data_IF_048027761291
#
_entry.id   IF_048027761291
#
_cell.length_a   1.000
_cell.length_b   1.000
_cell.length_c   1.000
_cell.angle_alpha   90.00
_cell.angle_beta   90.00
_cell.angle_gamma   90.00
#
_symmetry.space_group_name_H-M   'P 1'
#
loop_
_entity.id
_entity.type
_entity.pdbx_description
1 polymer ?
#
# COMPACT_ATOMS: atom_id res chain seq x y z
N UNK A 1 -15.34 -18.67 -84.32
CA UNK A 1 -15.96 -17.97 -83.11
C UNK A 1 -16.87 -19.01 -82.69
N UNK A 2 -16.95 -19.27 -81.83
CA UNK A 2 -18.34 -20.85 -81.61
C UNK A 2 -19.18 -19.44 -80.53
N UNK A 3 -20.26 -19.56 -81.45
CA UNK A 3 -21.11 -18.46 -80.61
C UNK A 3 -21.60 -19.22 -78.94
N UNK A 4 -21.60 -18.99 -77.81
CA UNK A 4 -22.16 -19.35 -77.08
C UNK A 4 -23.25 -19.56 -76.52
N UNK A 5 -24.12 -20.78 -76.83
CA UNK A 5 -25.46 -20.74 -76.26
C UNK A 5 -26.38 -19.78 -75.15
N UNK A 6 -27.31 -19.18 -75.79
CA UNK A 6 -27.53 -18.40 -74.66
C UNK A 6 -28.16 -18.77 -73.23
N UNK A 7 -28.51 -20.08 -73.31
CA UNK A 7 -28.91 -20.72 -72.19
C UNK A 7 -27.43 -20.52 -70.78
N UNK A 8 -26.13 -21.27 -71.37
CA UNK A 8 -25.26 -21.10 -70.90
C UNK A 8 -24.69 -19.65 -70.36
N UNK A 9 -25.22 -19.17 -71.06
CA UNK A 9 -24.88 -17.63 -70.50
C UNK A 9 -25.69 -17.02 -69.26
N UNK A 10 -27.32 -17.71 -69.06
CA UNK A 10 -28.18 -17.03 -68.09
C UNK A 10 -27.77 -18.14 -66.87
N UNK A 11 -27.11 -19.26 -66.97
CA UNK A 11 -27.24 -20.44 -66.18
C UNK A 11 -25.62 -19.51 -65.52
N UNK A 12 -24.38 -18.96 -66.01
CA UNK A 12 -23.24 -18.57 -65.93
C UNK A 12 -24.12 -16.81 -64.77
N UNK A 13 -24.81 -16.30 -64.94
CA UNK A 13 -25.88 -14.88 -64.21
C UNK A 13 -25.96 -15.60 -63.12
N UNK A 14 -26.72 -16.40 -63.18
CA UNK A 14 -27.61 -17.13 -62.06
C UNK A 14 -26.52 -17.69 -60.97
N UNK A 15 -25.03 -18.52 -61.04
CA UNK A 15 -24.34 -19.00 -60.13
C UNK A 15 -23.29 -18.25 -59.67
N UNK A 16 -23.41 -16.77 -60.61
CA UNK A 16 -22.51 -15.51 -60.11
C UNK A 16 -23.35 -14.69 -59.10
N UNK A 17 -25.03 -14.73 -59.23
CA UNK A 17 -25.56 -13.98 -58.38
C UNK A 17 -25.97 -14.61 -57.34
N UNK A 18 -26.05 -16.36 -57.32
CA UNK A 18 -26.02 -16.78 -55.70
C UNK A 18 -24.68 -16.89 -54.73
N UNK A 19 -23.89 -17.18 -55.69
CA UNK A 19 -22.23 -16.48 -55.02
C UNK A 19 -22.34 -15.47 -54.73
N UNK A 20 -22.90 -14.24 -55.25
CA UNK A 20 -22.81 -12.90 -54.43
C UNK A 20 -23.61 -13.20 -53.39
N UNK A 21 -25.36 -13.37 -53.12
CA UNK A 21 -25.45 -13.38 -52.16
C UNK A 21 -25.05 -14.24 -51.03
N UNK A 22 -24.20 -15.28 -51.07
CA UNK A 22 -23.91 -16.10 -50.21
C UNK A 22 -22.51 -15.30 -49.54
N UNK A 23 -21.83 -14.19 -50.50
CA UNK A 23 -20.83 -13.37 -50.04
C UNK A 23 -20.81 -12.87 -49.20
N UNK A 24 -22.15 -11.64 -49.58
CA UNK A 24 -22.64 -10.36 -48.80
C UNK A 24 -23.42 -11.02 -47.45
N UNK A 25 -24.26 -12.34 -47.31
CA UNK A 25 -24.72 -12.88 -46.35
C UNK A 25 -23.90 -13.42 -45.20
N UNK A 26 -22.74 -13.79 -45.12
CA UNK A 26 -21.16 -14.48 -44.91
C UNK A 26 -20.69 -12.93 -43.83
N UNK A 27 -20.54 -11.94 -45.01
CA UNK A 27 -20.00 -10.93 -44.30
C UNK A 27 -20.88 -9.76 -43.28
N UNK A 28 -22.36 -10.12 -43.94
CA UNK A 28 -22.83 -9.25 -42.85
C UNK A 28 -23.10 -10.41 -41.42
N UNK A 29 -23.22 -11.05 -41.12
CA UNK A 29 -23.10 -12.04 -39.85
C UNK A 29 -22.00 -12.02 -39.56
N UNK A 30 -20.70 -12.02 -39.66
CA UNK A 30 -19.23 -11.58 -39.22
C UNK A 30 -19.18 -10.61 -38.62
N UNK A 31 -19.94 -9.55 -39.40
CA UNK A 31 -20.20 -7.98 -38.77
C UNK A 31 -20.91 -8.23 -37.40
N UNK A 32 -22.22 -8.62 -37.50
CA UNK A 32 -22.95 -8.62 -36.39
C UNK A 32 -22.46 -8.95 -35.30
N UNK A 33 -21.33 -10.50 -35.84
CA UNK A 33 -20.82 -11.30 -34.86
C UNK A 33 -19.67 -10.62 -33.90
N UNK A 34 -19.17 -9.35 -34.88
CA UNK A 34 -18.03 -8.80 -34.23
C UNK A 34 -18.59 -7.89 -33.16
N UNK A 35 -19.62 -7.07 -33.93
CA UNK A 35 -19.97 -6.03 -32.95
C UNK A 35 -20.37 -7.22 -31.79
N UNK A 36 -21.67 -8.06 -31.78
CA UNK A 36 -22.07 -8.48 -30.50
C UNK A 36 -20.63 -8.97 -29.45
N UNK A 37 -19.87 -9.09 -30.04
CA UNK A 37 -18.55 -9.58 -29.02
C UNK A 37 -17.97 -8.41 -28.39
N UNK A 38 -17.94 -7.45 -29.23
CA UNK A 38 -17.36 -6.00 -28.83
C UNK A 38 -18.21 -5.76 -27.63
N UNK A 39 -19.64 -5.90 -27.67
CA UNK A 39 -20.25 -5.45 -26.49
C UNK A 39 -19.95 -6.30 -25.77
N UNK A 40 -20.00 -7.44 -25.76
CA UNK A 40 -20.31 -8.31 -24.69
C UNK A 40 -18.55 -8.38 -24.12
N UNK A 41 -17.80 -8.09 -24.98
CA UNK A 41 -16.12 -7.59 -24.03
C UNK A 41 -16.14 -6.31 -22.97
N UNK A 42 -17.02 -5.31 -23.75
CA UNK A 42 -17.91 -3.67 -22.42
C UNK A 42 -18.15 -4.43 -21.31
N UNK A 43 -19.39 -5.03 -21.48
CA UNK A 43 -20.00 -6.03 -20.42
C UNK A 43 -19.37 -6.33 -19.41
N UNK A 44 -18.57 -7.43 -19.81
CA UNK A 44 -17.65 -7.67 -19.06
C UNK A 44 -16.95 -6.97 -18.07
N UNK A 45 -16.03 -6.04 -19.19
CA UNK A 45 -15.41 -5.02 -18.25
C UNK A 45 -15.74 -4.37 -16.70
N UNK A 46 -17.23 -3.78 -17.47
CA UNK A 46 -17.99 -3.30 -16.75
C UNK A 46 -18.43 -3.82 -15.46
N UNK A 47 -18.80 -5.06 -15.63
CA UNK A 47 -19.41 -6.34 -14.51
C UNK A 47 -18.18 -5.82 -13.86
N UNK A 48 -17.18 -6.10 -14.23
CA UNK A 48 -15.88 -6.47 -13.10
C UNK A 48 -15.46 -4.83 -12.50
N UNK A 49 -15.71 -3.71 -13.27
CA UNK A 49 -16.04 -2.83 -12.62
C UNK A 49 -16.64 -2.00 -11.32
N UNK A 50 -18.27 -2.63 -11.48
CA UNK A 50 -18.93 -2.80 -10.47
C UNK A 50 -19.21 -3.12 -9.68
N UNK A 51 -18.33 -4.78 -9.71
CA UNK A 51 -18.00 -5.76 -8.24
C UNK A 51 -16.73 -5.37 -7.90
N UNK A 52 -15.87 -4.90 -7.82
CA UNK A 52 -14.64 -4.14 -7.59
C UNK A 52 -14.76 -2.90 -6.75
N UNK A 53 -16.24 -2.17 -7.51
CA UNK A 53 -16.60 -0.67 -6.56
C UNK A 53 -17.70 -1.30 -5.22
N UNK A 54 -18.15 -2.47 -5.80
CA UNK A 54 -19.10 -2.92 -4.67
C UNK A 54 -18.50 -3.32 -2.92
N UNK A 55 -17.77 -4.04 -3.92
CA UNK A 55 -16.45 -4.91 -2.71
C UNK A 55 -16.20 -3.39 -2.16
N UNK A 56 -15.59 -2.69 -2.67
CA UNK A 56 -15.05 -1.49 -2.10
C UNK A 56 -15.83 -1.26 -0.94
N UNK A 57 -16.88 -0.84 -1.66
CA UNK A 57 -18.21 -0.05 -0.36
C UNK A 57 -18.53 -1.02 0.14
N UNK A 58 -18.68 -2.21 0.65
CA UNK A 58 -19.14 -2.81 1.43
C UNK A 58 -17.75 -2.75 2.30
N UNK A 59 -16.53 -2.73 2.39
CA UNK A 59 -15.58 -2.68 3.04
C UNK A 59 -15.49 -1.39 3.67
N UNK A 60 -16.01 -0.72 3.04
CA UNK A 60 -16.23 0.89 3.53
C UNK A 60 -16.96 0.82 4.77
N UNK A 61 -18.24 0.05 4.11
CA UNK A 61 -19.78 0.18 5.39
C UNK A 61 -19.05 -0.81 6.67
N UNK A 62 -18.30 -1.78 6.36
CA UNK A 62 -18.16 -2.82 7.79
C UNK A 62 -17.33 -2.02 8.49
N UNK A 63 -15.89 -0.83 7.64
CA UNK A 63 -14.96 -0.46 8.71
C UNK A 63 -15.79 0.57 8.90
N UNK A 64 -16.77 1.50 8.93
CA UNK A 64 -17.46 2.39 9.54
C UNK A 64 -18.44 1.44 10.85
N UNK A 65 -18.56 0.35 11.77
CA UNK A 65 -18.47 -0.07 12.80
C UNK A 65 -18.32 0.14 13.61
N UNK A 66 -19.07 0.59 14.60
CA UNK A 66 -17.95 0.83 15.76
C UNK A 66 -17.19 0.34 16.20
N UNK A 67 -17.10 -0.59 16.70
CA UNK A 67 -16.07 -1.85 17.12
C UNK A 67 -14.85 -2.14 16.40
N UNK A 68 -15.18 -2.07 14.96
CA UNK A 68 -13.93 -2.31 13.89
C UNK A 68 -12.93 -1.04 13.60
N UNK A 69 -13.81 0.38 14.23
CA UNK A 69 -13.30 1.35 14.18
C UNK A 69 -12.36 1.21 15.50
N UNK A 70 -12.52 1.21 16.42
CA UNK A 70 -12.18 1.41 18.10
C UNK A 70 -10.92 -0.17 17.93
N UNK A 71 -11.27 -0.77 17.53
CA UNK A 71 -9.79 -1.95 17.14
C UNK A 71 -8.53 -1.89 16.44
N UNK A 72 -9.22 -0.87 15.08
CA UNK A 72 -8.52 -0.40 13.83
C UNK A 72 -7.52 1.07 14.83
N UNK A 73 -7.98 1.51 15.24
CA UNK A 73 -7.21 2.73 16.15
C UNK A 73 -6.36 2.21 16.88
N UNK A 74 -6.93 1.39 18.02
CA UNK A 74 -5.69 0.23 18.96
C UNK A 74 -4.88 -0.29 18.57
N UNK A 75 -5.03 -0.99 16.97
CA UNK A 75 -4.11 -1.82 16.25
C UNK A 75 -3.29 -0.63 15.62
N UNK A 76 -2.87 0.49 15.43
CA UNK A 76 -2.46 1.50 14.61
C UNK A 76 -1.40 1.74 16.08
N UNK A 77 -2.68 2.31 17.34
CA UNK A 77 -1.44 2.63 18.41
C UNK A 77 -0.57 1.79 19.13
N UNK A 78 -1.26 0.25 18.97
CA UNK A 78 -0.35 -0.35 19.50
C UNK A 78 1.61 -0.95 18.79
N UNK A 79 0.96 -1.08 17.34
CA UNK A 79 2.28 -0.73 16.21
C UNK A 79 3.11 -0.01 16.02
N UNK A 80 2.44 1.75 16.68
CA UNK A 80 3.39 2.85 17.01
C UNK A 80 4.17 2.16 17.95
N UNK A 81 3.60 1.90 19.21
CA UNK A 81 4.69 1.73 20.36
C UNK A 81 5.49 0.37 20.22
N UNK A 82 4.99 -0.37 20.01
CA UNK A 82 5.69 -1.58 19.37
C UNK A 82 7.57 -1.47 18.41
N UNK A 83 6.86 -0.53 17.42
CA UNK A 83 7.50 0.13 16.74
C UNK A 83 8.51 0.42 16.92
N UNK A 84 8.36 2.09 17.63
CA UNK A 84 9.22 2.76 18.71
C UNK A 84 10.03 1.75 19.32
N UNK A 85 9.73 1.18 20.68
CA UNK A 85 10.61 0.51 21.23
C UNK A 85 11.41 -0.59 20.73
N UNK A 86 11.09 -1.61 19.49
CA UNK A 86 11.89 -2.13 18.79
C UNK A 86 13.25 -1.33 18.24
N UNK A 87 12.53 -0.18 17.08
CA UNK A 87 13.62 0.67 16.96
C UNK A 87 14.65 1.14 17.82
N UNK A 88 14.59 1.65 18.94
CA UNK A 88 14.91 2.71 19.76
C UNK A 88 15.58 1.92 20.90
N UNK A 89 15.13 0.54 21.48
CA UNK A 89 16.00 -0.29 22.72
C UNK A 89 17.01 -0.83 21.49
N UNK A 90 17.87 -0.08 22.38
CA UNK A 90 19.33 -1.04 21.77
C UNK A 90 20.24 -2.00 23.03
N UNK A 91 20.84 -2.66 22.22
CA UNK A 91 21.69 -3.54 23.66
C UNK A 91 23.09 -3.29 23.30
N UNK A 92 24.52 -3.44 24.10
CA UNK A 92 25.31 -3.35 24.01
C UNK A 92 25.80 -4.66 22.59
N UNK A 93 26.39 -4.10 22.16
CA UNK A 93 26.93 -4.71 20.66
C UNK A 93 26.09 -6.03 19.85
N UNK A 94 24.75 -5.05 20.50
CA UNK A 94 23.40 -5.30 18.89
C UNK A 94 24.06 -4.76 17.74
N UNK A 95 23.83 -6.09 16.58
CA UNK A 95 23.68 -4.83 15.22
C UNK A 95 22.30 -4.69 14.84
N UNK A 96 22.33 -3.50 14.65
CA UNK A 96 20.72 -2.91 14.13
C UNK A 96 20.19 -3.44 12.81
N UNK A 97 20.81 -4.57 12.14
CA UNK A 97 19.95 -5.08 11.60
C UNK A 97 19.22 -6.52 12.15
N UNK A 98 19.58 -7.27 13.26
CA UNK A 98 19.28 -7.94 13.93
C UNK A 98 17.75 -7.37 14.63
N UNK A 99 17.35 -6.13 13.87
CA UNK A 99 15.86 -5.76 14.57
C UNK A 99 15.14 -5.84 13.01
N UNK A 100 15.72 -6.36 12.05
CA UNK A 100 14.78 -6.28 10.82
C UNK A 100 13.83 -7.23 10.90
N UNK A 101 14.16 -8.26 11.44
CA UNK A 101 13.26 -9.63 11.94
C UNK A 101 11.78 -9.44 12.49
N UNK A 102 12.11 -8.38 13.61
CA UNK A 102 11.19 -8.37 14.60
C UNK A 102 10.20 -6.74 13.43
N UNK A 103 10.48 -6.58 12.98
CA UNK A 103 10.61 -5.13 12.47
C UNK A 103 9.52 -5.05 11.10
N UNK A 104 10.23 -5.65 10.66
CA UNK A 104 9.74 -6.65 9.54
C UNK A 104 7.94 -6.70 9.08
N UNK A 105 7.45 -7.05 9.83
CA UNK A 105 5.57 -7.12 10.03
C UNK A 105 5.39 -6.11 10.31
N UNK A 106 5.71 -5.03 10.74
CA UNK A 106 5.32 -3.48 10.75
C UNK A 106 5.58 -2.62 9.73
N UNK A 107 6.12 -3.25 8.85
CA UNK A 107 6.77 -2.19 7.82
C UNK A 107 6.36 -2.61 6.38
N UNK A 108 6.15 -1.17 5.60
CA UNK A 108 5.80 -1.69 4.31
C UNK A 108 7.52 -1.86 3.36
N UNK A 109 7.39 -2.90 2.73
CA UNK A 109 8.37 -3.13 1.71
C UNK A 109 9.57 -2.57 1.30
N UNK A 110 9.34 -0.86 0.92
CA UNK A 110 9.85 -0.14 0.63
C UNK A 110 10.72 0.86 1.92
N UNK A 111 10.03 0.93 2.60
CA UNK A 111 10.62 1.60 4.00
C UNK A 111 11.51 0.48 4.58
N UNK A 112 11.11 -0.77 4.37
CA UNK A 112 11.76 -2.10 4.96
C UNK A 112 13.59 -1.64 4.39
N UNK A 113 13.33 -1.83 3.16
CA UNK A 113 14.72 -1.73 2.30
C UNK A 113 15.29 -0.63 2.51
N UNK A 114 14.36 0.75 3.01
CA UNK A 114 15.22 1.77 3.27
C UNK A 114 16.22 2.10 4.19
N UNK A 115 15.44 1.52 5.45
CA UNK A 115 15.53 1.22 6.83
C UNK A 115 16.97 0.42 6.81
N UNK A 116 17.20 -0.96 6.56
CA UNK A 116 17.61 -1.71 6.75
C UNK A 116 19.17 -2.30 5.77
N UNK A 117 18.32 -1.50 4.10
CA UNK A 117 19.78 -1.52 3.16
C UNK A 117 21.07 -1.31 3.17
N UNK A 118 21.75 -0.19 3.90
CA UNK A 118 22.74 0.50 3.99
C UNK A 118 23.27 0.35 5.36
N UNK A 119 22.79 -0.77 6.02
CA UNK A 119 23.01 -0.86 7.36
C UNK A 119 24.07 -1.84 7.61
N UNK A 120 24.82 -2.24 6.93
CA UNK A 120 25.72 -3.38 6.83
C UNK A 120 26.77 -2.69 7.32
N UNK A 121 27.68 -3.00 9.09
CA UNK A 121 28.79 -2.84 9.65
C UNK A 121 28.29 -1.79 10.47
N UNK A 122 26.81 -1.26 10.70
CA UNK A 122 26.34 -0.30 11.81
C UNK A 122 26.26 -1.01 13.19
N UNK A 123 27.24 -1.23 13.91
CA UNK A 123 26.80 -1.95 15.34
C UNK A 123 26.87 -0.60 16.01
N UNK A 124 26.03 -1.38 17.14
CA UNK A 124 25.68 -0.21 18.45
C UNK A 124 27.06 -0.08 19.16
N UNK A 125 27.65 1.37 18.93
CA UNK A 125 28.68 1.62 19.38
C UNK A 125 28.38 2.44 21.10
N UNK A 126 27.71 2.95 20.87
CA UNK A 126 26.78 3.12 22.42
C UNK A 126 26.40 2.05 22.92
N UNK A 127 26.44 2.06 24.27
CA UNK A 127 26.45 1.29 25.87
C UNK A 127 24.63 0.57 25.25
N UNK A 128 23.79 1.04 26.33
CA UNK A 128 22.59 0.63 26.61
C UNK A 128 21.60 2.09 26.39
N UNK A 129 20.31 1.71 25.26
CA UNK A 129 19.51 2.55 25.28
C UNK A 129 17.98 1.92 25.68
N UNK A 130 17.05 2.59 26.52
CA UNK A 130 16.16 2.01 27.01
C UNK A 130 14.94 2.76 26.63
N UNK A 131 14.22 2.20 26.09
CA UNK A 131 13.13 3.43 25.86
C UNK A 131 11.67 3.21 26.69
N UNK A 132 11.26 4.27 27.57
CA UNK A 132 10.08 4.12 28.55
C UNK A 132 9.04 5.16 28.02
N UNK A 133 8.02 5.37 28.88
CA UNK A 133 6.98 6.29 29.22
C UNK A 133 6.40 6.68 27.25
N UNK A 134 5.81 5.83 26.37
CA UNK A 134 5.71 5.75 24.81
C UNK A 134 4.02 6.43 24.78
N UNK A 135 3.95 7.54 24.26
CA UNK A 135 2.96 8.40 24.18
C UNK A 135 2.64 8.24 22.97
N UNK A 136 1.22 7.61 22.46
CA UNK A 136 0.50 8.11 21.15
C UNK A 136 -0.19 9.37 20.93
N UNK A 137 -0.48 9.88 19.89
CA UNK A 137 -1.74 10.41 19.49
C UNK A 137 -1.53 10.73 17.82
N UNK A 138 -3.11 10.63 17.96
CA UNK A 138 -3.42 9.87 16.51
C UNK A 138 -4.71 10.94 16.34
N UNK A 139 -4.96 11.39 15.40
CA UNK A 139 -6.04 12.31 14.95
C UNK A 139 -7.27 11.54 14.94
N UNK A 140 -8.52 11.77 14.51
CA UNK A 140 -9.67 11.52 14.42
C UNK A 140 -9.59 10.16 13.52
N UNK A 141 -9.75 9.18 13.85
CA UNK A 141 -9.70 7.93 13.32
C UNK A 141 -11.04 7.91 12.39
N UNK A 142 -10.90 7.95 10.58
CA UNK A 142 -11.92 7.73 9.64
C UNK A 142 -11.78 6.89 8.59
N UNK A 143 -12.84 5.95 8.66
CA UNK A 143 -12.58 4.34 8.15
C UNK A 143 -11.98 4.66 6.30
N UNK A 144 -12.34 5.73 5.60
CA UNK A 144 -12.52 5.85 4.48
C UNK A 144 -10.70 6.30 4.43
N UNK A 145 -9.96 6.89 5.01
CA UNK A 145 -8.50 7.27 5.04
C UNK A 145 -7.61 5.69 5.12
N UNK A 146 -6.57 5.90 4.07
CA UNK A 146 -5.70 4.49 3.71
C UNK A 146 -4.42 4.83 4.32
N UNK A 147 -4.48 6.65 4.98
CA UNK A 147 -3.25 7.02 5.50
C UNK A 147 -3.38 7.39 7.23
N UNK A 148 -2.76 7.78 7.96
CA UNK A 148 -2.82 8.44 9.33
C UNK A 148 -1.19 8.67 9.58
N UNK A 149 -1.52 9.40 10.33
CA UNK A 149 0.17 10.07 11.31
C UNK A 149 -0.43 9.66 12.32
N UNK A 150 0.40 9.37 13.31
CA UNK A 150 0.24 8.78 14.72
C UNK A 150 1.67 10.14 15.26
N UNK A 151 1.76 10.84 15.75
CA UNK A 151 3.07 11.36 16.40
C UNK A 151 3.14 10.60 18.25
N UNK A 152 4.36 10.35 17.95
CA UNK A 152 4.39 9.44 19.47
C UNK A 152 5.44 10.46 20.44
N UNK A 153 6.17 10.39 21.38
CA UNK A 153 6.65 10.77 22.64
C UNK A 153 7.09 9.87 23.95
N UNK A 154 8.34 9.72 23.70
CA UNK A 154 9.16 8.60 24.47
C UNK A 154 9.96 9.21 25.43
N UNK A 155 10.57 8.38 26.19
CA UNK A 155 11.72 8.82 26.69
C UNK A 155 12.73 8.02 26.29
N UNK A 156 13.80 7.83 26.50
CA UNK A 156 15.22 7.22 25.86
C UNK A 156 16.39 7.66 26.80
N UNK A 157 16.56 6.83 27.46
CA UNK A 157 17.51 6.33 28.64
C UNK A 157 18.69 5.66 28.47
N UNK A 158 19.93 7.04 28.42
CA UNK A 158 20.94 6.06 27.39
C UNK A 158 22.48 6.31 28.45
N UNK A 159 22.74 5.29 28.20
CA UNK A 159 23.84 4.50 29.54
C UNK A 159 24.92 4.32 28.29
N UNK A 160 25.98 5.33 28.11
CA UNK A 160 27.12 5.07 27.78
C UNK A 160 27.79 3.97 28.21
N UNK A 161 29.02 3.53 27.58
CA UNK A 161 29.67 2.54 27.77
C UNK A 161 30.71 2.60 29.03
N UNK A 162 31.23 4.05 28.83
CA UNK A 162 32.18 4.73 30.13
C UNK A 162 31.66 5.56 31.20
N UNK A 163 30.16 5.06 31.31
CA UNK A 163 29.58 6.06 32.28
C UNK A 163 28.71 5.32 33.25
N UNK A 164 28.89 5.61 34.47
CA UNK A 164 28.08 4.72 35.21
C UNK A 164 26.91 5.48 35.66
N UNK A 165 26.42 6.98 35.12
CA UNK A 165 24.96 7.49 35.13
C UNK A 165 24.39 7.52 33.81
N UNK A 166 23.21 6.92 33.53
CA UNK A 166 22.41 7.27 32.64
C UNK A 166 21.68 8.48 32.00
N UNK A 167 22.09 8.97 30.90
CA UNK A 167 20.94 10.48 30.74
C UNK A 167 19.33 9.72 30.08
N UNK A 168 18.63 10.58 30.60
CA UNK A 168 17.31 10.48 29.64
C UNK A 168 16.83 11.55 28.88
N UNK A 169 16.34 11.30 28.19
CA UNK A 169 15.85 12.26 27.20
C UNK A 169 14.89 12.25 26.19
N UNK A 170 13.60 13.27 26.79
CA UNK A 170 12.29 13.24 25.88
C UNK A 170 12.73 13.24 24.65
N UNK A 171 12.07 12.13 23.83
CA UNK A 171 11.90 12.31 21.96
C UNK A 171 10.94 12.37 21.41
N UNK A 172 10.55 12.64 20.52
CA UNK A 172 9.52 13.26 19.88
C UNK A 172 9.50 12.69 18.72
N UNK A 173 8.41 12.08 17.83
CA UNK A 173 8.55 11.95 16.21
C UNK A 173 7.08 12.02 15.33
N UNK A 174 6.72 11.40 14.38
CA UNK A 174 5.71 11.16 13.44
C UNK A 174 6.38 9.93 12.83
N UNK A 175 5.00 9.31 12.98
CA UNK A 175 5.03 7.74 12.00
C UNK A 175 3.61 7.67 10.88
N UNK A 176 4.29 7.31 9.79
CA UNK A 176 3.42 7.48 9.04
C UNK A 176 2.86 6.10 8.52
N UNK A 177 1.56 5.83 8.37
CA UNK A 177 0.80 4.38 8.14
C UNK A 177 0.21 4.83 6.63
N UNK A 178 0.49 3.36 6.12
CA UNK A 178 -0.41 3.56 4.91
C UNK A 178 -0.84 1.97 4.98
N UNK A 179 -2.31 1.86 4.44
CA UNK A 179 -3.09 0.40 4.48
C UNK A 179 -3.14 0.34 3.24
N UNK A 180 -2.51 -1.57 3.09
CA UNK A 180 -1.82 -2.02 2.20
C UNK A 180 -2.47 -3.44 2.05
N UNK A 181 -3.92 -3.72 1.56
CA UNK A 181 -4.08 -5.55 1.96
C UNK A 181 -4.96 -5.61 3.09
N UNK A 182 -5.79 -4.45 3.65
CA UNK A 182 -6.63 -4.46 4.70
C UNK A 182 -5.23 -4.35 6.24
N UNK A 183 -4.27 -4.16 5.58
CA UNK A 183 -3.08 -4.19 6.96
C UNK A 183 -2.81 -2.99 7.27
N UNK A 184 -2.48 -2.21 8.22
CA UNK A 184 -1.54 -1.11 8.39
C UNK A 184 -0.35 -1.58 8.27
N UNK A 185 0.39 -0.55 7.80
CA UNK A 185 2.03 -1.05 7.48
C UNK A 185 2.83 0.84 8.10
N UNK A 186 4.11 0.68 8.39
CA UNK A 186 4.84 2.10 8.92
C UNK A 186 5.78 2.34 7.00
N UNK A 187 5.40 3.01 6.57
CA UNK A 187 5.72 3.43 5.53
C UNK A 187 6.79 4.75 5.77
N UNK A 188 6.84 5.24 6.84
CA UNK A 188 7.90 5.96 7.41
C UNK A 188 7.71 6.79 8.39
N UNK A 189 9.23 6.85 9.07
CA UNK A 189 9.06 7.36 10.52
C UNK A 189 10.13 8.88 10.57
N UNK A 190 9.69 9.73 10.99
CA UNK A 190 10.16 11.43 10.94
C UNK A 190 10.58 11.74 12.50
N UNK A 191 12.38 11.55 13.00
CA UNK A 191 12.08 12.06 14.12
C UNK A 191 12.04 13.39 14.33
N UNK A 192 11.25 14.28 15.10
CA UNK A 192 12.00 15.71 15.79
C UNK A 192 12.88 15.87 16.21
N UNK A 193 13.68 16.81 15.60
CA UNK A 193 15.25 17.34 16.67
C UNK A 193 14.52 18.65 17.64
N UNK A 194 14.00 18.68 18.97
CA UNK A 194 13.99 19.93 19.66
C UNK A 194 15.32 20.82 19.37
N UNK A 195 15.39 21.73 18.91
CA UNK A 195 16.04 22.98 18.89
C UNK A 195 16.00 23.41 19.89
N UNK A 196 17.28 23.06 20.87
CA UNK A 196 17.34 23.90 22.13
C UNK A 196 17.38 25.92 22.15
N UNK A 197 16.81 25.96 22.24
CA UNK A 197 16.76 27.82 21.88
C UNK A 197 17.76 28.23 23.00
N UNK A 198 19.24 28.69 22.14
CA UNK A 198 20.18 28.85 22.97
C UNK A 198 19.59 30.30 24.05
N UNK A 199 18.46 31.08 23.88
CA UNK A 199 18.39 32.22 24.24
C UNK A 199 17.63 32.00 25.62
N UNK A 200 17.87 31.38 26.72
CA UNK A 200 17.32 32.19 27.83
C UNK A 200 18.13 32.35 28.68
N UNK A 201 19.50 31.64 28.78
CA UNK A 201 20.44 31.99 29.63
C UNK A 201 21.65 33.41 29.48
N UNK A 202 21.26 34.31 29.09
CA UNK A 202 22.10 35.27 29.13
C UNK A 202 21.16 36.98 29.94
N UNK A 203 21.22 36.81 31.24
CA UNK A 203 20.72 38.08 32.45
C UNK A 203 21.55 37.41 33.41
#
# INVERSE_FOLDING_TARGET
MKKIPKNYLMIGIFILLVIGTLVFTIRYYDSEIEKANKENRNYKTQVKQLQKENKKQRDLIERQDKDVVTKEEEDIREQAKKFINILFTLKQGEAFKEKEKSLAPLLDEKYQKDLFGNTRGKNNMFGKVEVSNIKTFIEEYRPQNETYDVYVQFDEKVQDIDEEEATTKKTSGKIHFVRKNGKWLIDNFERFTLERNKSADSK
#
